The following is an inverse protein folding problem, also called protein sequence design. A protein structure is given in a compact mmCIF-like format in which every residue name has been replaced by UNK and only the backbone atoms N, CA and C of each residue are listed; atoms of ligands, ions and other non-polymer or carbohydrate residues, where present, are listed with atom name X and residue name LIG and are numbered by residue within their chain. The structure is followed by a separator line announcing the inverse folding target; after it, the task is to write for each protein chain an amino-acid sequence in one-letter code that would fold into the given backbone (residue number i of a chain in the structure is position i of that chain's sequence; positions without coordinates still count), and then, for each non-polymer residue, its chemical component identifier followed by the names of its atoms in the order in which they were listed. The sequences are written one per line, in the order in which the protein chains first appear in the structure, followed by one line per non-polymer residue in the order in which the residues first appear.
data_IF_191286511084
#
_entry.id   IF_191286511084
#
_cell.length_a   1.000
_cell.length_b   1.000
_cell.length_c   1.000
_cell.angle_alpha   90.00
_cell.angle_beta   90.00
_cell.angle_gamma   90.00
#
_symmetry.space_group_name_H-M   'P 1'
#
loop_
_entity.id
_entity.type
_entity.pdbx_description
1 polymer ?
#
# COMPACT_ATOMS: atom_id res chain seq x y z
N UNK A 1 -4.76 -15.33 39.89
CA UNK A 1 -4.72 -15.51 38.46
C UNK A 1 -4.76 -15.43 37.44
N UNK A 2 -3.32 -14.86 37.12
CA UNK A 2 -2.43 -13.68 36.23
C UNK A 2 -3.04 -14.10 34.86
N UNK A 3 -4.40 -14.47 34.51
CA UNK A 3 -5.02 -14.21 33.23
C UNK A 3 -6.01 -13.22 33.09
N UNK A 4 -5.87 -12.71 31.77
CA UNK A 4 -6.95 -11.23 31.95
C UNK A 4 -7.32 -11.54 30.89
N UNK A 5 -7.98 -12.57 30.10
CA UNK A 5 -9.07 -12.84 29.02
C UNK A 5 -10.15 -11.98 29.44
N UNK A 6 -10.64 -12.64 30.56
CA UNK A 6 -11.66 -12.17 31.48
C UNK A 6 -12.04 -10.41 31.30
N UNK A 7 -10.96 -10.17 31.36
CA UNK A 7 -10.47 -8.37 31.70
C UNK A 7 -10.95 -7.89 30.44
N UNK A 8 -10.44 -8.43 29.01
CA UNK A 8 -11.20 -7.82 28.04
C UNK A 8 -11.62 -7.80 27.67
N UNK A 9 -12.58 -8.88 27.88
CA UNK A 9 -14.12 -8.82 27.34
C UNK A 9 -14.92 -7.64 28.43
N UNK A 10 -14.75 -7.43 29.44
CA UNK A 10 -15.21 -6.26 30.48
C UNK A 10 -14.28 -4.76 29.67
N UNK A 11 -13.42 -4.77 29.38
CA UNK A 11 -12.35 -3.54 29.28
C UNK A 11 -13.55 -3.49 27.71
N UNK A 12 -14.14 -4.16 26.83
CA UNK A 12 -14.75 -3.99 25.78
C UNK A 12 -15.98 -3.70 25.72
N UNK A 13 -16.58 -3.82 27.22
CA UNK A 13 -18.05 -3.49 27.32
C UNK A 13 -17.99 -1.90 27.79
N UNK A 14 -16.68 -1.76 28.58
CA UNK A 14 -16.51 -0.12 29.24
C UNK A 14 -16.83 0.85 28.12
N UNK A 15 -16.87 0.55 27.21
CA UNK A 15 -17.35 1.10 26.06
C UNK A 15 -18.53 1.90 25.69
N UNK A 16 -19.41 0.81 26.15
CA UNK A 16 -20.64 1.10 26.66
C UNK A 16 -21.48 1.53 24.70
N UNK A 17 -21.79 2.78 24.83
CA UNK A 17 -22.57 3.04 23.17
C UNK A 17 -21.55 3.24 22.50
N UNK A 18 -20.26 3.47 22.50
CA UNK A 18 -19.36 3.68 21.86
C UNK A 18 -18.96 2.56 20.89
N UNK A 19 -19.78 2.08 19.95
CA UNK A 19 -19.68 1.02 19.34
C UNK A 19 -18.48 0.94 18.21
N UNK A 20 -17.84 1.86 17.80
CA UNK A 20 -16.53 2.26 17.04
C UNK A 20 -15.52 2.26 17.76
N UNK A 21 -15.24 2.79 19.06
CA UNK A 21 -13.97 2.60 19.81
C UNK A 21 -13.84 1.38 20.03
N UNK A 22 -15.06 0.47 20.55
CA UNK A 22 -15.45 -1.29 20.94
C UNK A 22 -14.47 -1.63 19.88
N UNK A 23 -15.09 -1.51 18.91
CA UNK A 23 -14.61 -2.60 17.49
C UNK A 23 -13.42 -2.07 16.91
N UNK A 24 -12.70 -1.18 17.45
CA UNK A 24 -11.12 -0.86 16.89
C UNK A 24 -10.45 -1.53 18.25
N UNK A 25 -10.67 -1.12 19.21
CA UNK A 25 -9.79 -1.83 20.58
C UNK A 25 -9.96 -3.47 20.07
N UNK A 26 -11.54 -4.05 20.05
CA UNK A 26 -11.47 -5.45 19.91
C UNK A 26 -10.66 -5.86 18.53
N UNK A 27 -10.52 -5.29 17.40
CA UNK A 27 -9.72 -5.49 16.56
C UNK A 27 -8.56 -5.45 16.66
N UNK A 28 -7.64 -4.76 17.08
CA UNK A 28 -6.06 -4.79 17.90
C UNK A 28 -6.07 -5.18 18.54
N UNK A 29 -6.46 -5.85 19.95
CA UNK A 29 -6.35 -6.69 20.93
C UNK A 29 -6.48 -7.86 20.67
N UNK A 30 -7.28 -8.58 19.09
CA UNK A 30 -7.48 -9.96 18.81
C UNK A 30 -6.20 -10.66 18.51
N UNK A 31 -5.55 -11.83 18.82
CA UNK A 31 -4.86 -12.62 18.48
C UNK A 31 -3.56 -12.38 19.32
N UNK A 32 -3.44 -11.69 20.43
CA UNK A 32 -2.42 -11.76 21.45
C UNK A 32 -2.99 -12.50 22.59
N UNK A 33 -2.02 -12.87 23.11
CA UNK A 33 -2.42 -14.31 24.39
C UNK A 33 -2.39 -13.14 25.54
N UNK A 34 -3.45 -13.22 26.32
CA UNK A 34 -3.20 -12.78 27.66
C UNK A 34 -3.89 -13.70 28.91
N UNK A 35 -2.74 -15.10 28.68
CA UNK A 35 -3.15 -16.19 29.64
C UNK A 35 -2.43 -16.12 31.01
N UNK A 36 -1.13 -15.47 30.94
CA UNK A 36 -0.07 -14.80 31.86
C UNK A 36 0.48 -13.45 32.01
N UNK A 37 0.12 -12.53 32.33
CA UNK A 37 0.26 -11.52 32.22
C UNK A 37 1.87 -11.26 32.80
N UNK A 38 2.48 -12.07 33.09
CA UNK A 38 4.11 -12.04 33.83
C UNK A 38 5.40 -12.25 32.30
N UNK A 39 4.13 -12.29 31.49
CA UNK A 39 4.85 -12.96 30.41
C UNK A 39 5.45 -11.64 29.24
N UNK A 40 4.26 -10.92 29.62
CA UNK A 40 4.42 -9.33 28.85
C UNK A 40 5.84 -8.54 29.36
N UNK A 41 6.26 -8.83 30.88
CA UNK A 41 7.77 -8.11 31.29
C UNK A 41 9.09 -8.11 30.16
N UNK A 42 8.95 -9.43 29.22
CA UNK A 42 10.13 -10.55 28.65
C UNK A 42 9.86 -9.88 26.98
N UNK A 43 10.63 -8.94 26.50
CA UNK A 43 10.99 -8.54 25.21
C UNK A 43 10.68 -9.81 23.93
N UNK A 44 11.31 -10.57 24.45
CA UNK A 44 11.31 -11.79 23.53
C UNK A 44 9.83 -12.29 23.28
N UNK A 45 9.14 -12.88 24.45
CA UNK A 45 7.74 -12.75 24.84
C UNK A 45 6.85 -11.74 24.07
N UNK A 46 7.32 -10.49 24.00
CA UNK A 46 6.06 -9.40 23.24
C UNK A 46 6.63 -9.64 21.92
N UNK A 47 8.00 -9.29 21.26
CA UNK A 47 8.09 -9.74 19.69
C UNK A 47 7.33 -10.93 19.35
N UNK A 48 7.49 -12.03 20.03
CA UNK A 48 6.67 -13.91 19.44
C UNK A 48 4.67 -12.97 19.74
N UNK A 49 4.34 -12.32 20.55
CA UNK A 49 3.28 -12.06 20.75
C UNK A 49 2.74 -11.13 19.69
N UNK A 50 3.77 -10.07 19.04
CA UNK A 50 3.44 -9.10 17.77
C UNK A 50 3.70 -10.18 16.35
N UNK A 51 4.56 -11.52 16.61
CA UNK A 51 4.79 -12.16 15.12
C UNK A 51 3.14 -13.25 14.79
N UNK A 52 2.69 -13.49 15.78
CA UNK A 52 1.39 -13.80 16.02
C UNK A 52 -0.07 -13.30 15.22
N UNK A 53 0.43 -11.67 15.64
CA UNK A 53 -0.55 -10.83 15.65
C UNK A 53 -0.38 -10.00 13.61
N UNK A 54 0.34 -10.55 13.60
CA UNK A 54 1.52 -10.42 12.05
C UNK A 54 0.96 -8.64 11.24
N UNK A 55 1.71 -7.73 12.24
CA UNK A 55 1.27 -5.85 12.17
C UNK A 55 1.89 -5.57 10.96
N UNK A 56 1.37 -5.28 10.24
CA UNK A 56 1.89 -4.68 8.01
C UNK A 56 2.43 -3.53 8.63
N UNK A 57 2.99 -2.82 9.78
CA UNK A 57 3.72 -1.79 9.07
C UNK A 57 4.42 -1.69 10.80
N UNK A 58 5.46 -0.63 10.98
CA UNK A 58 5.93 0.02 12.49
C UNK A 58 5.08 1.15 12.76
N UNK A 59 4.00 1.44 12.17
CA UNK A 59 2.94 2.33 12.39
C UNK A 59 1.35 1.55 13.19
N UNK A 60 1.70 0.25 12.45
CA UNK A 60 0.85 -0.92 12.71
C UNK A 60 0.74 -1.63 14.49
N UNK A 61 2.37 -1.38 14.77
CA UNK A 61 2.90 -1.68 15.86
C UNK A 61 2.59 -0.32 16.97
N UNK A 62 2.91 0.53 16.95
CA UNK A 62 3.03 1.38 17.51
C UNK A 62 0.98 1.48 18.31
N UNK A 63 0.39 1.30 17.10
CA UNK A 63 -0.98 1.51 17.52
C UNK A 63 -1.11 0.52 18.30
N UNK A 64 -0.79 -0.62 18.25
CA UNK A 64 -0.93 -1.94 19.24
C UNK A 64 -0.65 -1.68 20.34
N UNK A 65 0.75 -1.90 20.23
CA UNK A 65 1.61 -1.14 21.28
C UNK A 65 0.42 -0.30 22.59
N UNK A 66 -0.22 0.68 21.72
CA UNK A 66 -0.51 2.01 22.39
C UNK A 66 -2.00 1.55 22.79
N UNK A 67 -2.74 1.03 22.74
CA UNK A 67 -3.58 -0.20 22.79
C UNK A 67 -3.61 -0.96 23.98
N UNK A 68 -2.72 -1.81 24.08
CA UNK A 68 -2.12 -2.51 25.15
C UNK A 68 -1.95 -2.11 25.91
N UNK A 69 -0.98 -0.89 25.84
CA UNK A 69 -0.78 -0.33 27.22
C UNK A 69 -1.81 0.43 28.13
N UNK A 70 -2.95 1.18 27.14
CA UNK A 70 -4.11 1.51 27.34
C UNK A 70 -5.04 0.29 28.25
N UNK A 71 -5.15 -0.98 27.68
CA UNK A 71 -5.67 -2.09 28.10
C UNK A 71 -4.91 -2.53 29.64
N UNK A 72 -3.56 -2.55 29.63
CA UNK A 72 -2.91 -2.79 31.07
C UNK A 72 -2.89 -1.76 31.86
N UNK A 73 -3.16 -0.67 31.67
CA UNK A 73 -4.03 0.25 32.24
C UNK A 73 -5.11 0.31 33.08
N UNK A 74 -6.19 0.31 32.20
CA UNK A 74 -7.71 0.00 32.98
C UNK A 74 -7.29 -1.61 33.44
N UNK A 75 -6.51 -2.44 33.23
CA UNK A 75 -6.79 -3.51 34.19
C UNK A 75 -6.17 -3.71 35.10
N UNK A 76 -5.07 -2.83 35.53
CA UNK A 76 -4.39 -2.40 36.87
C UNK A 76 -5.15 -1.45 38.03
N UNK A 77 -6.68 -0.93 37.07
CA UNK A 77 -7.37 -0.06 38.14
C UNK A 77 -8.34 -1.20 38.47
N UNK A 78 -8.62 -2.58 37.80
CA UNK A 78 -9.79 -3.42 38.11
C UNK A 78 -8.86 -4.85 39.13
N UNK A 79 -7.90 -4.43 39.28
CA UNK A 79 -7.51 -5.69 39.83
C UNK A 79 -6.80 -5.42 41.51
N UNK A 80 -7.31 -6.13 41.99
CA UNK A 80 -6.81 -5.83 44.08
C UNK A 80 -5.21 -6.78 43.94
N UNK A 81 -5.18 -7.24 43.66
CA UNK A 81 -3.93 -7.54 44.10
C UNK A 81 -2.54 -7.20 43.01
N UNK A 82 -1.76 -6.89 44.17
CA UNK A 82 -0.56 -6.06 44.14
C UNK A 82 0.23 -6.67 42.95
N UNK A 83 0.58 -8.13 43.29
CA UNK A 83 1.50 -8.78 42.26
C UNK A 83 1.05 -8.45 41.09
N UNK A 84 -0.36 -8.27 40.28
CA UNK A 84 -0.87 -8.30 38.94
C UNK A 84 -0.89 -6.96 38.82
N UNK A 85 -1.20 -6.14 39.68
CA UNK A 85 -0.79 -4.46 39.30
C UNK A 85 0.80 -4.26 38.82
N UNK A 86 1.65 -4.77 39.52
CA UNK A 86 2.93 -4.80 39.50
C UNK A 86 3.53 -5.72 38.31
N UNK A 87 3.15 -6.98 37.85
CA UNK A 87 2.84 -7.24 36.55
C UNK A 87 2.84 -6.25 35.45
N UNK A 88 1.66 -5.51 35.65
CA UNK A 88 0.50 -5.16 34.76
C UNK A 88 1.96 -3.90 34.12
N UNK A 89 1.97 -2.75 35.46
CA UNK A 89 3.03 -2.15 35.10
C UNK A 89 4.13 -2.08 34.62
N UNK A 90 4.79 -3.28 34.72
CA UNK A 90 6.51 -3.60 34.26
C UNK A 90 5.92 -4.21 32.47
N UNK A 91 4.71 -4.73 32.45
CA UNK A 91 4.35 -4.65 30.82
C UNK A 91 4.48 -3.62 30.16
N UNK A 92 3.75 -2.27 30.92
CA UNK A 92 3.72 -1.11 30.18
C UNK A 92 4.82 -0.64 29.96
N UNK A 93 6.30 -0.24 30.67
CA UNK A 93 7.43 -0.32 30.86
C UNK A 93 8.24 -1.16 29.83
N UNK A 94 7.96 -2.48 29.73
CA UNK A 94 8.44 -3.06 28.56
C UNK A 94 7.73 -2.77 27.44
N UNK A 95 6.78 -2.47 26.99
CA UNK A 95 6.16 -2.21 25.85
C UNK A 95 6.61 -0.73 25.46
N UNK A 96 6.38 0.11 26.13
CA UNK A 96 7.16 1.65 25.83
C UNK A 96 8.92 1.74 25.65
N UNK A 97 9.52 0.50 26.32
CA UNK A 97 10.82 0.33 26.02
C UNK A 97 11.37 -0.40 24.21
N UNK A 98 10.83 -1.02 24.49
CA UNK A 98 11.13 -1.84 22.89
C UNK A 98 10.31 -0.81 21.87
N UNK A 99 11.35 -0.29 20.89
CA UNK A 99 10.98 0.54 20.09
C UNK A 99 10.01 -0.57 19.00
N UNK A 100 9.15 0.25 18.21
CA UNK A 100 8.49 -0.28 17.08
C UNK A 100 9.01 -1.22 15.67
N UNK A 101 9.99 -0.18 15.48
CA UNK A 101 11.33 -1.04 14.74
C UNK A 101 11.87 -1.92 14.85
N UNK A 102 12.36 -2.18 16.31
CA UNK A 102 13.02 -3.31 16.93
C UNK A 102 11.90 -4.69 16.58
N UNK A 103 10.67 -4.31 17.30
CA UNK A 103 9.52 -5.66 16.55
C UNK A 103 9.49 -5.83 15.35
N UNK A 104 9.36 -5.32 14.67
CA UNK A 104 9.13 -5.32 12.38
C UNK A 104 10.39 -5.78 12.51
N UNK A 105 12.10 -5.33 12.90
CA UNK A 105 13.10 -6.17 12.30
C UNK A 105 13.42 -7.74 12.33
N UNK A 106 12.51 -7.68 14.25
CA UNK A 106 13.01 -9.56 14.79
C UNK A 106 11.66 -10.19 14.08
N UNK A 107 10.18 -9.91 13.73
CA UNK A 107 9.10 -10.75 13.14
C UNK A 107 9.94 -10.73 11.59
N UNK A 108 10.07 -12.03 11.19
CA UNK A 108 10.57 -11.95 9.61
C UNK A 108 9.09 -12.31 9.24
N UNK A 109 8.40 -10.83 8.92
CA UNK A 109 7.33 -10.31 7.80
C UNK A 109 7.73 -11.00 6.56
N UNK A 110 7.38 -12.35 6.39
CA UNK A 110 7.31 -12.38 4.79
C UNK A 110 6.29 -10.99 4.22
N UNK A 111 6.67 -9.89 4.73
CA UNK A 111 6.06 -9.27 3.31
C UNK A 111 7.02 -9.12 2.09
N UNK A 112 7.01 -10.60 1.35
CA UNK A 112 7.31 -10.51 0.11
C UNK A 112 6.56 -9.58 -0.58
N UNK A 113 6.70 -8.48 -0.91
CA UNK A 113 6.50 -7.52 -1.51
C UNK A 113 6.80 -7.75 -3.66
N UNK A 114 5.74 -9.12 -3.55
CA UNK A 114 5.17 -9.33 -4.50
C UNK A 114 5.22 -8.26 -5.44
N UNK A 115 6.00 -8.23 -6.99
CA UNK A 115 5.74 -7.22 -8.06
C UNK A 115 5.44 -8.40 -8.81
N UNK A 116 4.89 -7.43 -10.23
CA UNK A 116 4.59 -8.45 -11.25
C UNK A 116 5.25 -7.46 -12.58
N UNK A 117 5.60 -9.17 -13.44
CA UNK A 117 6.24 -8.48 -14.72
C UNK A 117 5.24 -8.24 -15.96
N UNK A 118 6.22 -7.63 -16.80
CA UNK A 118 5.57 -6.93 -17.81
C UNK A 118 4.43 -7.93 -18.31
N UNK A 119 4.48 -9.33 -18.74
CA UNK A 119 3.72 -9.97 -19.16
C UNK A 119 2.30 -10.40 -18.15
N UNK A 120 2.93 -10.72 -16.91
CA UNK A 120 1.58 -11.04 -15.94
C UNK A 120 0.74 -9.53 -15.97
N UNK A 121 1.12 -8.20 -16.37
CA UNK A 121 0.44 -6.85 -16.41
C UNK A 121 -0.49 -6.91 -17.93
N UNK A 122 0.41 -7.75 -18.89
CA UNK A 122 -0.84 -7.71 -19.98
C UNK A 122 -0.94 -8.69 -20.04
N UNK A 123 -1.34 -9.74 -19.39
CA UNK A 123 -2.50 -11.10 -18.95
C UNK A 123 -3.33 -10.30 -17.93
N UNK A 124 -3.37 -9.34 -17.26
CA UNK A 124 -4.35 -8.95 -16.08
C UNK A 124 -4.75 -7.97 -17.35
N UNK A 125 -4.16 -6.77 -18.08
CA UNK A 125 -4.98 -5.81 -18.80
C UNK A 125 -6.03 -6.93 -19.83
N UNK A 126 -5.45 -7.52 -20.37
CA UNK A 126 -6.22 -8.80 -21.35
C UNK A 126 -7.65 -9.19 -20.64
N UNK A 127 -7.40 -9.92 -19.65
CA UNK A 127 -8.10 -10.30 -19.02
C UNK A 127 -8.82 -9.47 -18.52
N UNK A 128 -9.29 -7.98 -17.98
CA UNK A 128 -10.45 -7.09 -17.45
C UNK A 128 -10.96 -6.79 -18.73
N UNK A 129 -9.99 -6.62 -19.97
CA UNK A 129 -10.90 -6.40 -21.35
C UNK A 129 -12.00 -7.12 -21.87
N UNK A 130 -11.62 -8.44 -21.54
CA UNK A 130 -12.10 -9.69 -22.45
C UNK A 130 -13.50 -10.51 -21.72
N UNK A 131 -12.86 -10.47 -19.92
CA UNK A 131 -13.46 -11.49 -19.59
C UNK A 131 -14.27 -11.01 -17.71
N UNK A 132 -14.02 -9.51 -17.63
CA UNK A 132 -14.29 -9.02 -17.01
C UNK A 132 -15.81 -8.01 -16.71
N UNK A 133 -16.98 -8.58 -16.53
CA UNK A 133 -18.25 -8.24 -16.94
C UNK A 133 -18.42 -7.38 -15.04
N UNK A 134 -17.68 -5.98 -15.67
CA UNK A 134 -18.04 -4.63 -14.73
C UNK A 134 -17.79 -3.55 -15.78
N UNK A 135 -18.91 -2.96 -15.66
CA UNK A 135 -18.82 -1.86 -16.44
C UNK A 135 -17.99 -0.68 -16.50
N UNK A 136 -16.93 -0.64 -15.28
CA UNK A 136 -15.96 0.35 -15.21
C UNK A 136 -14.19 -0.53 -15.33
N UNK A 137 -14.33 -1.45 -16.37
CA UNK A 137 -13.38 -2.48 -16.24
C UNK A 137 -12.25 -1.51 -17.09
N UNK A 138 -12.90 -0.95 -18.24
CA UNK A 138 -11.90 0.43 -18.94
C UNK A 138 -11.46 1.27 -18.38
N UNK A 139 -11.76 1.55 -17.36
CA UNK A 139 -11.50 3.09 -16.00
C UNK A 139 -10.36 2.00 -15.37
N UNK A 140 -11.27 0.80 -14.75
CA UNK A 140 -9.55 -0.07 -13.90
C UNK A 140 -8.10 -0.31 -15.00
N UNK A 141 -8.39 -0.68 -16.12
CA UNK A 141 -7.42 -1.01 -17.14
C UNK A 141 -6.77 0.02 -17.13
N UNK A 142 -6.93 1.23 -17.62
CA UNK A 142 -6.81 2.52 -17.70
C UNK A 142 -5.44 3.35 -16.46
N UNK A 143 -6.10 3.00 -15.08
CA UNK A 143 -6.03 3.44 -13.95
C UNK A 143 -4.67 2.37 -13.61
N UNK A 144 -4.61 0.98 -13.79
CA UNK A 144 -3.67 0.29 -13.54
C UNK A 144 -2.62 0.04 -14.58
N UNK A 145 -2.58 0.12 -15.93
CA UNK A 145 -1.67 0.83 -16.80
C UNK A 145 -0.73 1.67 -16.56
N UNK A 146 -1.63 2.86 -16.49
CA UNK A 146 -1.02 3.70 -15.75
C UNK A 146 0.05 4.31 -14.81
N UNK A 147 -0.63 3.54 -13.87
CA UNK A 147 0.41 3.81 -12.73
C UNK A 147 1.87 2.87 -12.86
N UNK A 148 1.61 1.71 -13.50
CA UNK A 148 2.45 0.77 -14.25
C UNK A 148 3.66 1.59 -15.40
N UNK A 149 2.68 2.22 -16.04
CA UNK A 149 4.05 2.46 -17.02
C UNK A 149 4.47 3.90 -16.56
N UNK A 150 4.18 4.39 -15.67
CA UNK A 150 4.99 5.83 -14.51
C UNK A 150 4.22 6.44 -13.79
N UNK A 151 3.01 6.80 -13.82
CA UNK A 151 2.07 7.63 -13.31
C UNK A 151 1.86 7.64 -11.71
N UNK A 152 3.00 8.48 -11.03
CA UNK A 152 3.41 7.76 -9.81
C UNK A 152 2.91 8.34 -8.82
N UNK A 153 2.26 7.51 -7.90
CA UNK A 153 1.47 7.30 -6.90
C UNK A 153 2.43 7.51 -5.61
N UNK A 154 1.63 9.17 -5.16
CA UNK A 154 2.15 9.50 -3.77
C UNK A 154 0.92 8.97 -2.78
N UNK A 155 1.20 9.50 -1.79
CA UNK A 155 0.50 8.97 -0.51
C UNK A 155 -0.76 9.70 -1.18
N UNK A 156 -1.36 11.11 -2.09
CA UNK A 156 -2.48 11.60 -2.43
C UNK A 156 -2.92 11.60 -3.46
N UNK A 157 -2.09 10.79 -4.19
CA UNK A 157 -2.63 10.56 -5.63
C UNK A 157 -2.70 11.81 -6.72
N UNK A 158 -2.17 12.81 -6.25
CA UNK A 158 -1.83 14.19 -6.72
C UNK A 158 -1.86 14.17 -8.88
N UNK A 159 -0.73 13.23 -8.63
CA UNK A 159 0.00 13.10 -10.38
C UNK A 159 -1.58 12.81 -10.89
N UNK A 160 -2.39 11.37 -10.46
CA UNK A 160 -3.73 11.01 -10.82
C UNK A 160 -4.38 11.67 -10.87
N UNK A 161 -4.35 12.32 -10.47
CA UNK A 161 -5.79 13.08 -9.72
C UNK A 161 -5.85 14.50 -10.75
N UNK A 162 -5.02 15.29 -10.79
CA UNK A 162 -4.79 16.25 -11.92
C UNK A 162 -4.40 15.69 -13.22
N UNK A 163 -3.90 14.41 -13.85
CA UNK A 163 -3.96 14.09 -15.15
C UNK A 163 -4.93 14.46 -16.01
N UNK A 164 -5.20 15.11 -17.26
CA UNK A 164 -6.05 15.77 -18.48
C UNK A 164 -5.58 15.15 -19.54
N UNK A 165 -6.62 15.26 -20.38
CA UNK A 165 -6.70 14.59 -21.82
C UNK A 165 -5.85 15.67 -22.52
N UNK A 166 -6.66 16.77 -21.78
CA UNK A 166 -5.40 18.36 -22.53
C UNK A 166 -3.50 18.09 -22.60
N UNK A 167 -3.45 17.78 -21.64
CA UNK A 167 -2.01 17.51 -21.30
C UNK A 167 -1.02 16.86 -22.18
N UNK A 168 -2.26 15.62 -23.01
CA UNK A 168 -1.41 14.31 -23.97
C UNK A 168 -0.85 14.92 -25.19
N UNK A 169 0.31 15.31 -25.23
CA UNK A 169 1.18 15.69 -26.82
C UNK A 169 1.40 14.57 -27.27
N UNK A 170 1.13 13.81 -28.73
CA UNK A 170 1.76 12.76 -29.42
C UNK A 170 1.76 11.22 -28.06
N UNK A 171 2.85 10.72 -27.82
CA UNK A 171 2.86 9.59 -26.71
C UNK A 171 3.41 10.46 -25.03
N UNK A 172 3.66 11.80 -25.48
CA UNK A 172 3.72 12.53 -23.98
C UNK A 172 2.83 12.65 -23.47
N UNK A 173 2.81 12.50 -21.94
CA UNK A 173 1.29 13.20 -21.00
C UNK A 173 2.50 14.08 -20.16
N UNK A 174 1.99 15.57 -20.20
CA UNK A 174 2.95 16.62 -18.67
C UNK A 174 1.76 16.47 -17.72
N UNK A 175 2.78 15.86 -16.40
CA UNK A 175 2.04 15.11 -14.98
C UNK A 175 2.63 16.52 -14.38
N UNK A 176 1.31 17.13 -13.46
CA UNK A 176 1.33 17.95 -12.54
C UNK A 176 1.10 17.27 -10.84
N UNK A 177 2.23 17.33 -10.54
CA UNK A 177 2.75 17.21 -8.98
C UNK A 177 2.57 18.34 -8.46
N UNK A 178 2.39 18.35 -6.81
CA UNK A 178 2.14 19.71 -6.18
C UNK A 178 2.88 21.01 -6.14
N UNK A 179 4.28 20.94 -6.83
CA UNK A 179 5.05 21.77 -6.60
C UNK A 179 6.10 21.60 -7.97
N UNK A 180 5.81 20.35 -8.88
CA UNK A 180 6.74 20.22 -10.17
C UNK A 180 5.40 19.69 -11.20
N UNK A 181 6.10 19.83 -12.27
CA UNK A 181 5.98 19.42 -13.59
C UNK A 181 6.61 18.72 -14.23
N UNK A 182 6.52 17.38 -14.30
CA UNK A 182 7.01 16.42 -15.20
C UNK A 182 6.39 15.93 -16.71
N UNK A 183 7.49 15.55 -17.62
CA UNK A 183 6.90 15.24 -18.82
C UNK A 183 7.27 13.22 -18.79
N UNK A 184 5.81 12.27 -19.13
CA UNK A 184 6.20 10.74 -18.67
C UNK A 184 5.77 10.57 -20.64
N UNK A 185 6.46 9.40 -20.48
CA UNK A 185 6.46 8.75 -22.36
C UNK A 185 5.62 7.79 -21.91
N UNK A 186 4.69 7.69 -22.24
CA UNK A 186 3.77 6.66 -22.66
C UNK A 186 3.07 5.45 -23.81
N UNK A 187 2.86 4.96 -23.48
CA UNK A 187 2.26 3.63 -24.71
C UNK A 187 1.03 4.00 -25.42
N UNK A 188 1.10 3.89 -27.28
CA UNK A 188 -0.25 4.16 -27.51
C UNK A 188 -1.57 3.36 -27.06
N UNK A 189 -1.00 1.89 -26.38
CA UNK A 189 -2.45 1.45 -25.81
C UNK A 189 -3.27 2.17 -24.93
N UNK A 190 -1.74 3.08 -23.59
CA UNK A 190 -2.42 3.54 -22.14
C UNK A 190 -3.25 4.77 -22.76
N UNK A 191 -2.01 5.88 -24.18
CA UNK A 191 -2.84 7.01 -24.38
C UNK A 191 -4.16 6.96 -24.84
N UNK A 192 -4.74 5.82 -25.99
CA UNK A 192 -6.07 5.39 -26.09
C UNK A 192 -6.82 5.60 -24.44
N UNK A 193 -6.87 4.77 -23.88
CA UNK A 193 -7.28 4.87 -22.62
C UNK A 193 -7.57 5.37 -22.19
N UNK A 194 -6.47 6.77 -21.73
CA UNK A 194 -6.62 7.66 -20.97
C UNK A 194 -7.68 8.47 -21.67
N UNK A 195 -7.50 8.77 -23.22
CA UNK A 195 -8.10 9.70 -23.76
C UNK A 195 -9.71 9.46 -24.08
N UNK A 196 -10.07 7.89 -23.67
CA UNK A 196 -11.61 7.02 -23.64
C UNK A 196 -11.82 7.74 -22.14
N UNK A 197 -11.36 7.22 -21.10
CA UNK A 197 -11.66 7.24 -19.89
C UNK A 197 -11.84 8.54 -19.58
N UNK A 198 -11.26 9.70 -19.84
CA UNK A 198 -11.52 11.12 -20.01
C UNK A 198 -12.80 11.31 -20.34
N UNK A 199 -13.72 10.86 -21.35
CA UNK A 199 -15.17 11.34 -21.74
C UNK A 199 -16.35 10.85 -21.28
N UNK A 200 -15.35 9.28 -20.22
CA UNK A 200 -16.55 9.23 -19.19
C UNK A 200 -17.01 10.02 -17.94
N UNK A 201 -18.45 10.12 -17.91
CA UNK A 201 -19.40 11.34 -17.27
C UNK A 201 -19.97 10.21 -16.08
N UNK A 202 -20.18 8.98 -15.96
CA UNK A 202 -20.42 8.29 -15.34
C UNK A 202 -19.60 6.48 -15.03
N UNK A 203 -19.90 6.89 -13.68
CA UNK A 203 -19.21 5.42 -12.69
C UNK A 203 -20.38 4.25 -12.57
N UNK A 204 -20.32 3.39 -12.58
CA UNK A 204 -21.46 2.24 -12.12
C UNK A 204 -20.85 1.89 -10.96
N UNK A 205 -22.14 1.88 -9.85
CA UNK A 205 -21.91 0.93 -9.42
C UNK A 205 -22.91 -0.19 -8.99
N UNK A 206 -22.85 -1.77 -8.32
CA UNK A 206 -23.36 -2.64 -8.20
C UNK A 206 -23.95 -2.70 -6.63
N UNK A 207 -25.34 -2.45 -7.19
CA UNK A 207 -26.26 -3.52 -5.89
C UNK A 207 -26.00 -4.90 -5.86
N UNK A 208 -27.08 -5.22 -4.82
CA UNK A 208 -27.18 -7.13 -5.15
C UNK A 208 -27.24 -7.36 -6.23
N UNK A 209 -28.04 -7.03 -7.27
CA UNK A 209 -28.37 -7.87 -8.92
C UNK A 209 -28.24 -6.80 -9.90
N UNK A 210 -27.62 -5.16 -9.94
CA UNK A 210 -27.82 -4.15 -11.19
C UNK A 210 -26.93 -3.53 -10.91
N UNK A 211 -26.31 -2.87 -11.75
CA UNK A 211 -25.52 -1.88 -12.20
C UNK A 211 -26.20 -0.48 -12.51
N UNK A 212 -26.19 0.58 -11.66
CA UNK A 212 -26.19 1.69 -11.96
C UNK A 212 -25.18 2.83 -12.35
N UNK A 213 -25.95 3.55 -12.90
CA UNK A 213 -24.78 5.12 -13.10
C UNK A 213 -24.91 5.99 -11.93
N UNK A 214 -23.34 6.48 -12.22
CA UNK A 214 -23.85 7.39 -10.63
C UNK A 214 -22.41 8.23 -11.51
N UNK A 215 -22.99 9.56 -11.39
CA UNK A 215 -22.17 10.70 -11.92
C UNK A 215 -20.76 10.87 -10.79
N UNK A 216 -19.74 11.09 -11.80
CA UNK A 216 -18.33 11.35 -11.89
C UNK A 216 -17.70 12.69 -12.33
N UNK A 217 -17.03 13.12 -11.68
CA UNK A 217 -16.67 14.28 -11.63
C UNK A 217 -15.10 14.63 -10.91
N UNK A 218 -14.50 15.83 -11.95
CA UNK A 218 -12.83 15.81 -11.77
C UNK A 218 -12.93 17.46 -11.59
N UNK A 219 -11.52 17.77 -11.39
CA UNK A 219 -11.20 18.75 -11.38
C UNK A 219 -12.02 19.83 -12.22
N UNK A 220 -11.12 19.61 -13.49
CA UNK A 220 -11.49 19.96 -14.78
C UNK A 220 -12.18 19.03 -16.04
N UNK A 221 -12.88 19.68 -16.94
CA UNK A 221 -13.80 18.95 -17.78
C UNK A 221 -13.15 17.57 -18.43
N UNK A 222 -11.97 17.91 -19.02
CA UNK A 222 -10.96 16.80 -19.39
C UNK A 222 -10.95 16.57 -18.03
N UNK A 223 -10.81 15.93 -16.86
CA UNK A 223 -9.49 15.26 -16.24
C UNK A 223 -9.91 13.92 -16.42
N UNK A 224 -8.79 12.83 -16.18
CA UNK A 224 -8.80 11.39 -16.87
C UNK A 224 -9.60 10.74 -16.14
N UNK A 225 -9.22 10.73 -14.80
CA UNK A 225 -9.41 9.74 -13.65
C UNK A 225 -10.21 10.78 -13.37
N UNK A 226 -11.55 10.73 -13.29
CA UNK A 226 -12.61 11.29 -12.55
C UNK A 226 -13.19 10.26 -11.53
N UNK A 227 -13.55 10.83 -9.80
CA UNK A 227 -14.33 9.99 -9.00
C UNK A 227 -15.94 10.48 -8.63
N UNK A 228 -16.42 9.66 -8.21
CA UNK A 228 -17.79 9.55 -7.63
C UNK A 228 -17.97 10.29 -6.23
N UNK A 229 -16.88 11.28 -6.17
CA UNK A 229 -17.11 12.09 -4.53
C UNK A 229 -16.49 13.52 -5.49
N UNK A 230 -17.41 14.13 -5.55
CA UNK A 230 -17.11 15.92 -5.78
C UNK A 230 -15.72 15.98 -4.63
N UNK A 231 -14.28 16.62 -4.95
CA UNK A 231 -13.23 17.03 -4.43
C UNK A 231 -13.35 17.91 -3.41
N UNK A 232 -13.89 17.43 -2.44
CA UNK A 232 -14.39 18.36 -0.89
C UNK A 232 -13.39 18.26 -0.05
N UNK A 233 -12.60 16.97 -0.03
CA UNK A 233 -11.58 16.15 0.85
C UNK A 233 -11.00 15.41 0.51
N UNK A 234 -9.11 16.05 0.42
CA UNK A 234 -8.15 15.40 -0.02
C UNK A 234 -8.37 13.81 0.46
N UNK A 235 -9.04 13.28 1.68
CA UNK A 235 -8.81 11.80 2.09
C UNK A 235 -9.93 11.23 1.44
N UNK A 236 -10.82 11.84 0.79
CA UNK A 236 -12.01 10.96 0.28
C UNK A 236 -11.25 9.88 -1.40
N UNK A 237 -10.72 10.75 -2.54
CA UNK A 237 -10.68 10.76 -3.14
C UNK A 237 -9.33 9.64 -3.34
N UNK A 238 -7.92 9.74 -2.37
CA UNK A 238 -7.33 8.62 -2.31
C UNK A 238 -7.54 7.28 -2.02
N UNK A 239 -8.82 7.25 -0.93
CA UNK A 239 -9.28 6.05 -1.02
C UNK A 239 -9.98 5.22 -2.05
N UNK A 240 -10.67 6.34 -2.75
CA UNK A 240 -11.63 5.94 -4.27
C UNK A 240 -10.52 4.90 -5.41
N UNK A 241 -9.08 5.91 -5.60
CA UNK A 241 -8.35 5.42 -6.10
C UNK A 241 -7.63 3.72 -5.91
N UNK A 242 -7.32 3.74 -4.44
CA UNK A 242 -6.60 2.45 -3.66
C UNK A 242 -7.82 1.70 -3.84
N UNK A 243 -9.28 1.98 -3.72
CA UNK A 243 -9.72 0.75 -3.44
C UNK A 243 -10.38 0.19 -5.09
N UNK A 244 -10.28 1.28 -6.04
CA UNK A 244 -10.33 0.80 -7.72
C UNK A 244 -8.84 -0.18 -7.84
N UNK A 245 -8.15 0.34 -7.30
CA UNK A 245 -6.59 -0.69 -7.96
C UNK A 245 -6.59 -2.28 -7.00
N UNK A 246 -7.09 -2.10 -5.67
CA UNK A 246 -7.55 -3.47 -5.26
C UNK A 246 -8.53 -4.37 -5.60
N UNK A 247 -9.30 -3.57 -6.33
CA UNK A 247 -10.59 -4.51 -6.43
C UNK A 247 -10.26 -5.49 -7.82
N UNK A 248 -9.24 -4.63 -8.77
CA UNK A 248 -8.82 -5.85 -10.08
C UNK A 248 -7.64 -6.14 -9.35
N UNK A 249 -6.56 -6.29 -8.00
CA UNK A 249 -5.84 -6.89 -7.41
C UNK A 249 -6.66 -8.28 -6.91
N UNK A 250 -7.70 -7.78 -6.37
CA UNK A 250 -8.31 -8.92 -5.62
C UNK A 250 -9.40 -10.22 -7.07
N UNK A 251 -9.24 -9.06 -8.02
CA UNK A 251 -10.16 -10.52 -9.12
C UNK A 251 -8.97 -11.27 -9.85
N UNK A 252 -7.90 -10.49 -9.96
CA UNK A 252 -6.94 -10.80 -11.03
C UNK A 252 -5.35 -11.42 -10.37
N UNK A 253 -5.06 -11.47 -9.24
CA UNK A 253 -4.05 -11.62 -8.25
C UNK A 253 -4.45 -12.20 -6.97
N UNK A 254 -3.49 -13.37 -7.06
CA UNK A 254 -3.92 -14.63 -5.97
C UNK A 254 -2.79 -13.68 -4.22
N UNK A 255 -2.03 -12.52 -4.47
CA UNK A 255 -1.13 -11.83 -4.05
C UNK A 255 -1.66 -10.41 -3.80
N UNK A 256 -1.56 -9.79 -2.68
CA UNK A 256 -1.79 -8.46 -2.40
C UNK A 256 -0.73 -7.18 -3.28
N UNK A 257 -0.83 -6.69 -4.13
CA UNK A 257 0.10 -5.32 -5.15
C UNK A 257 -0.57 -4.22 -4.49
N UNK A 258 0.49 -3.39 -3.86
CA UNK A 258 0.13 -2.36 -3.10
C UNK A 258 0.35 -1.37 -4.54
N UNK A 259 -0.01 -0.09 -4.84
CA UNK A 259 -0.27 0.58 -5.63
C UNK A 259 1.23 1.26 -5.61
N UNK A 260 2.38 1.14 -5.08
CA UNK A 260 3.75 1.57 -4.79
C UNK A 260 4.22 0.64 -5.56
N UNK A 261 3.71 -0.62 -5.15
CA UNK A 261 4.72 -2.03 -6.02
C UNK A 261 4.09 -2.46 -7.67
N UNK A 262 3.43 -2.08 -8.07
CA UNK A 262 3.02 -1.83 -9.07
C UNK A 262 3.47 -0.66 -10.15
N UNK A 263 3.92 0.15 -9.01
CA UNK A 263 4.67 1.23 -9.83
C UNK A 263 6.10 0.85 -10.10
N UNK A 264 6.64 0.46 -9.34
CA UNK A 264 7.82 -0.13 -9.07
C UNK A 264 8.34 -1.22 -10.44
N UNK A 265 7.43 -1.87 -10.38
CA UNK A 265 7.32 -2.93 -11.37
C UNK A 265 7.36 -2.86 -12.42
N UNK A 266 6.49 -1.69 -12.93
CA UNK A 266 6.90 -0.48 -14.47
C UNK A 266 8.14 -0.05 -14.11
N UNK A 267 8.58 0.75 -13.27
CA UNK A 267 10.47 0.94 -13.53
C UNK A 267 11.37 0.44 -13.68
N UNK A 268 11.26 -0.70 -12.81
CA UNK A 268 11.94 -1.94 -13.16
C UNK A 268 12.18 -2.85 -14.38
N UNK A 269 11.09 -2.70 -14.63
CA UNK A 269 10.58 -3.31 -16.02
C UNK A 269 11.41 -2.60 -16.99
N UNK A 270 11.42 -0.88 -17.14
CA UNK A 270 11.92 -0.13 -17.49
C UNK A 270 13.28 0.30 -17.75
N UNK A 271 14.16 -0.07 -16.72
CA UNK A 271 15.41 -0.04 -16.19
C UNK A 271 16.21 -1.95 -16.84
N UNK A 272 15.29 -2.63 -16.76
CA UNK A 272 15.80 -3.74 -17.42
C UNK A 272 15.93 -3.55 -18.81
N UNK A 273 15.15 -2.90 -19.85
CA UNK A 273 15.30 -2.69 -20.71
C UNK A 273 16.09 -1.76 -21.74
N UNK A 274 16.55 -1.19 -20.47
CA UNK A 274 17.49 0.03 -20.92
C UNK A 274 19.20 -0.50 -20.56
N UNK A 275 18.94 -1.58 -19.37
CA UNK A 275 20.49 -2.36 -18.71
C UNK A 275 20.50 -3.21 -20.43
N UNK A 276 19.47 -4.03 -20.55
CA UNK A 276 19.80 -4.99 -21.72
C UNK A 276 20.43 -4.44 -23.32
N UNK A 277 19.87 -3.25 -23.42
CA UNK A 277 20.33 -2.68 -24.55
C UNK A 277 21.87 -1.87 -24.26
N UNK A 278 22.06 -2.06 -23.51
CA UNK A 278 23.77 -1.39 -22.77
C UNK A 278 24.49 -3.17 -22.74
N UNK A 279 23.98 -3.85 -22.39
CA UNK A 279 24.51 -5.11 -22.27
C UNK A 279 24.93 -5.40 -20.66
N UNK A 280 24.10 -5.04 -20.08
CA UNK A 280 24.13 -5.09 -18.21
C UNK A 280 22.51 -6.32 -18.07
N UNK A 281 22.63 -6.25 -17.25
CA UNK A 281 21.58 -7.27 -16.41
C UNK A 281 20.81 -6.74 -14.72
N UNK A 282 19.62 -6.56 -14.62
CA UNK A 282 19.36 -6.43 -13.45
C UNK A 282 19.97 -6.22 -11.82
N UNK A 283 20.94 -8.18 -12.38
CA UNK A 283 21.68 -8.38 -11.07
C UNK A 283 23.22 -7.49 -11.01
N UNK A 284 23.51 -7.01 -11.95
CA UNK A 284 24.90 -6.28 -12.25
C UNK A 284 24.15 -4.45 -11.56
N UNK A 285 23.52 -4.13 -11.61
CA UNK A 285 22.59 -3.16 -11.00
C UNK A 285 22.62 -3.56 -9.53
N UNK A 286 22.10 -4.36 -9.14
CA UNK A 286 21.11 -4.64 -8.02
C UNK A 286 21.76 -5.31 -7.00
N UNK A 287 22.32 -6.62 -7.30
CA UNK A 287 22.76 -8.10 -6.53
C UNK A 287 23.96 -7.66 -6.45
N UNK A 288 24.71 -7.04 -7.57
CA UNK A 288 26.38 -6.73 -7.11
C UNK A 288 26.37 -5.29 -6.29
N UNK A 289 27.05 -6.04 -5.19
CA UNK A 289 27.62 -4.99 -4.15
C UNK A 289 28.33 -3.65 -4.53
N UNK A 290 29.04 -3.56 -5.78
CA UNK A 290 30.01 -2.47 -6.28
C UNK A 290 29.42 -2.79 -7.67
N UNK A 291 28.60 -2.17 -8.73
CA UNK A 291 27.92 -1.86 -9.39
C UNK A 291 28.74 -0.83 -9.99
N UNK A 292 28.78 -0.66 -11.75
CA UNK A 292 30.31 0.11 -12.09
C UNK A 292 29.21 1.23 -12.43
N UNK A 293 30.11 2.18 -12.64
CA UNK A 293 30.04 3.75 -12.33
C UNK A 293 28.91 3.95 -13.67
N UNK A 294 28.72 3.15 -15.04
CA UNK A 294 28.21 3.21 -15.86
C UNK A 294 26.63 2.31 -15.60
N UNK A 295 26.62 1.47 -14.88
CA UNK A 295 25.57 0.79 -14.69
C UNK A 295 24.74 1.71 -13.77
N UNK A 296 25.61 2.36 -12.84
CA UNK A 296 24.71 3.52 -11.84
C UNK A 296 24.44 4.50 -12.67
N UNK A 297 24.42 5.10 -13.45
CA UNK A 297 24.83 5.69 -14.46
C UNK A 297 23.13 5.73 -15.28
N UNK A 298 23.00 4.54 -15.84
CA UNK A 298 21.73 4.12 -16.33
C UNK A 298 21.03 4.27 -15.91
N UNK A 299 20.69 3.88 -14.33
CA UNK A 299 19.66 3.23 -13.85
C UNK A 299 19.27 4.62 -12.88
N UNK A 300 19.72 5.72 -12.99
CA UNK A 300 19.66 7.17 -12.26
C UNK A 300 19.16 7.50 -13.50
N UNK A 301 19.29 7.67 -14.80
CA UNK A 301 19.15 8.39 -15.48
C UNK A 301 17.37 7.89 -16.08
N UNK A 302 16.77 6.69 -15.82
CA UNK A 302 16.22 6.15 -15.75
C UNK A 302 15.01 6.18 -14.35
N UNK A 303 15.52 6.46 -13.75
CA UNK A 303 14.83 6.94 -12.31
C UNK A 303 13.89 8.25 -12.75
N UNK A 304 15.07 9.13 -12.89
CA UNK A 304 15.19 10.61 -13.33
C UNK A 304 13.67 11.13 -14.36
N UNK A 305 14.15 10.31 -15.89
CA UNK A 305 13.00 10.09 -15.94
C UNK A 305 11.50 9.84 -15.97
N UNK A 306 11.37 8.40 -15.29
CA UNK A 306 10.04 8.41 -14.33
C UNK A 306 9.90 8.88 -13.44
N UNK A 307 10.54 10.56 -12.87
CA UNK A 307 10.27 11.16 -11.37
C UNK A 307 10.48 10.37 -10.60
N UNK A 308 11.57 9.35 -10.37
CA UNK A 308 11.17 8.27 -8.87
C UNK A 308 11.26 9.45 -8.12
N UNK A 309 10.82 9.12 -6.35
CA UNK A 309 11.40 10.61 -5.77
C UNK A 309 12.48 9.63 -4.67
N UNK A 310 12.62 8.83 -4.47
CA UNK A 310 13.43 8.36 -3.90
C UNK A 310 15.00 8.29 -4.54
N UNK A 311 16.07 8.17 -3.64
CA UNK A 311 17.38 7.45 -4.23
C UNK A 311 17.73 6.26 -4.25
N UNK A 312 18.70 6.05 -5.23
CA UNK A 312 19.14 4.18 -5.80
C UNK A 312 18.84 3.68 -4.55
N UNK A 313 19.96 3.67 -3.24
CA UNK A 313 19.44 2.86 -2.16
C UNK A 313 18.52 2.38 -1.86
N UNK A 314 17.07 3.35 -1.40
CA UNK A 314 15.91 3.35 -1.30
C UNK A 314 15.22 2.31 -2.59
N UNK A 315 15.52 2.59 -3.86
CA UNK A 315 14.86 1.48 -4.81
C UNK A 315 15.68 0.40 -4.27
N UNK A 316 16.75 -0.22 -4.25
CA UNK A 316 17.66 -1.05 -3.89
C UNK A 316 17.24 -2.01 -3.15
N UNK A 317 17.06 -0.94 -1.90
CA UNK A 317 16.06 -2.04 -0.31
C UNK A 317 14.45 -2.44 -0.96
N UNK A 318 14.10 -1.54 -1.87
CA UNK A 318 12.70 -2.37 -1.71
C UNK A 318 12.49 -3.08 -2.75
N UNK A 319 13.30 -3.34 -3.65
CA UNK A 319 13.59 -4.60 -4.62
C UNK A 319 14.42 -5.59 -4.65
N UNK A 320 15.65 -5.78 -3.69
CA UNK A 320 16.43 -6.85 -3.25
C UNK A 320 16.26 -7.82 -3.10
N UNK A 321 14.96 -8.48 -2.40
CA UNK A 321 14.02 -9.39 -2.29
C UNK A 321 13.47 -10.21 -3.17
N UNK A 322 13.18 -9.58 -4.34
CA UNK A 322 12.31 -10.01 -5.81
C UNK A 322 12.77 -9.50 -6.62
N UNK A 323 14.35 -9.66 -7.31
CA UNK A 323 14.72 -9.12 -8.67
C UNK A 323 14.52 -10.66 -9.42
N UNK A 324 13.80 -11.46 -8.82
CA UNK A 324 13.73 -12.44 -9.57
C UNK A 324 12.36 -12.53 -10.41
N UNK A 325 10.85 -11.30 -9.81
CA UNK A 325 9.83 -11.20 -9.99
C UNK A 325 9.76 -10.25 -11.04
N UNK A 326 11.01 -9.99 -11.65
CA UNK A 326 11.02 -8.85 -12.94
C UNK A 326 12.10 -9.51 -13.91
N UNK A 327 12.50 -10.92 -13.86
CA UNK A 327 13.20 -11.50 -14.85
C UNK A 327 11.95 -11.69 -15.92
N UNK A 328 12.20 -11.15 -17.21
CA UNK A 328 11.19 -11.51 -18.02
C UNK A 328 11.30 -13.29 -19.04
#
# INVERSE_FOLDING_TARGET
MWNLEKYRDLFLESFGEDRRGMNTYKSLLKGFDFDDIRNWTDNTYIIKEFEQVHPKSTMDVKTRKSVLKVFFKWCSEQVDNQEVKMALLQGQLALTEISGTTIMNSIQVEDTQRFISNDELKNIIKQIDVSWDNPNAPYHSALFLAIYEGMYVDADFDVIKNARASDIEGNIITLHDKDSTFQLEISTDLKQRLLETSKEKYAYRQNRYKYFEVPIYGQYDDTIFKTEQRLGTKEGVKFVYRAKIRKVVTEFLEFDLKPKALYVSGLMWKISNVLAENGYTLEDAFENPSPSKAVTDIVRAEMLKQNYPYDLAVLKMYVKDNLSDFKN
#
